data_IF_403477965130
#
_entry.id   IF_403477965130
#
_cell.length_a   1.000
_cell.length_b   1.000
_cell.length_c   1.000
_cell.angle_alpha   90.00
_cell.angle_beta   90.00
_cell.angle_gamma   90.00
#
_symmetry.space_group_name_H-M   'P 1'
#
loop_
_entity.id
_entity.type
_entity.pdbx_description
1 polymer ?
#
# COMPACT_ATOMS: atom_id res chain seq x y z
N UNK A 1 -1.13 -57.19 69.57
CA UNK A 1 0.25 -57.15 68.14
C UNK A 1 -0.47 -57.44 67.01
N UNK A 2 -0.44 -56.39 65.88
CA UNK A 2 -0.20 -56.84 64.57
C UNK A 2 -2.31 -56.03 64.17
N UNK A 3 -2.43 -55.18 63.97
CA UNK A 3 -1.91 -54.65 62.45
C UNK A 3 -2.72 -55.35 61.13
N UNK A 4 -3.79 -54.63 60.51
CA UNK A 4 -3.74 -53.57 59.75
C UNK A 4 -5.05 -53.26 58.94
N UNK A 5 -5.21 -51.96 58.66
CA UNK A 5 -6.40 -51.21 58.06
C UNK A 5 -5.91 -51.15 56.71
N UNK A 6 -6.66 -51.22 55.66
CA UNK A 6 -6.56 -50.92 54.60
C UNK A 6 -8.18 -50.90 53.95
N UNK A 7 -9.01 -49.72 53.69
CA UNK A 7 -8.53 -48.96 52.84
C UNK A 7 -9.48 -48.94 51.88
N UNK A 8 -10.48 -48.78 51.29
CA UNK A 8 -11.10 -49.08 50.16
C UNK A 8 -11.00 -47.27 49.17
N UNK A 9 -10.27 -47.70 48.24
CA UNK A 9 -9.93 -46.71 47.39
C UNK A 9 -10.78 -46.18 46.19
N UNK A 10 -12.15 -45.44 46.07
CA UNK A 10 -12.94 -45.16 45.63
C UNK A 10 -11.84 -44.82 44.33
N UNK A 11 -11.96 -45.41 43.16
CA UNK A 11 -11.77 -45.30 41.78
C UNK A 11 -12.95 -44.47 41.45
N UNK A 12 -12.92 -43.51 41.29
CA UNK A 12 -14.27 -42.32 40.29
C UNK A 12 -13.15 -42.26 38.91
N UNK A 13 -13.66 -42.91 37.80
CA UNK A 13 -13.50 -42.74 36.35
C UNK A 13 -13.92 -41.21 36.27
N UNK A 14 -12.72 -40.65 35.49
CA UNK A 14 -12.78 -39.25 34.58
C UNK A 14 -13.80 -38.83 33.71
N UNK A 15 -15.02 -38.85 33.88
CA UNK A 15 -15.92 -38.69 32.28
C UNK A 15 -15.66 -37.55 32.01
N UNK A 16 -14.85 -36.88 32.55
CA UNK A 16 -14.99 -35.33 32.51
C UNK A 16 -13.96 -34.66 31.25
N UNK A 17 -13.44 -35.84 30.75
CA UNK A 17 -12.30 -35.38 29.55
C UNK A 17 -12.65 -35.50 27.87
N UNK A 18 -13.70 -35.75 27.56
CA UNK A 18 -14.68 -35.56 26.39
C UNK A 18 -15.57 -34.18 26.14
N UNK A 19 -15.61 -33.65 26.94
CA UNK A 19 -16.22 -32.15 27.15
C UNK A 19 -15.71 -31.21 26.75
N UNK A 20 -14.02 -31.28 26.73
CA UNK A 20 -12.84 -30.22 26.22
C UNK A 20 -12.73 -30.04 24.97
N UNK A 21 -13.02 -31.04 23.93
CA UNK A 21 -12.26 -31.40 22.88
C UNK A 21 -13.20 -30.33 21.72
N UNK A 22 -14.23 -30.50 21.97
CA UNK A 22 -15.64 -30.17 20.63
C UNK A 22 -15.82 -28.60 21.02
N UNK A 23 -15.36 -27.72 21.84
CA UNK A 23 -15.48 -26.30 21.69
C UNK A 23 -13.89 -25.72 21.28
N UNK A 24 -13.27 -26.41 20.79
CA UNK A 24 -12.24 -25.54 19.63
C UNK A 24 -12.35 -26.05 18.24
N UNK A 25 -13.48 -26.31 17.69
CA UNK A 25 -13.51 -26.42 16.33
C UNK A 25 -14.73 -25.27 16.11
N UNK A 26 -15.28 -24.34 16.79
CA UNK A 26 -16.05 -23.30 16.19
C UNK A 26 -15.63 -22.01 16.02
N UNK A 27 -15.23 -22.29 14.43
CA UNK A 27 -15.84 -20.90 13.78
C UNK A 27 -14.34 -20.20 14.25
N UNK A 28 -13.02 -20.75 13.99
CA UNK A 28 -12.17 -19.64 13.55
C UNK A 28 -12.31 -19.47 11.77
N UNK A 29 -13.45 -19.59 10.78
CA UNK A 29 -13.41 -18.90 9.55
C UNK A 29 -13.81 -17.35 10.09
N UNK A 30 -12.00 -17.49 9.96
CA UNK A 30 -11.18 -15.58 9.78
C UNK A 30 -12.01 -15.79 8.09
N UNK A 31 -13.28 -15.10 7.84
CA UNK A 31 -13.69 -14.23 7.06
C UNK A 31 -12.82 -13.04 6.80
N UNK A 32 -11.02 -13.13 6.50
CA UNK A 32 -10.33 -12.08 5.81
C UNK A 32 -11.30 -11.72 4.89
N UNK A 33 -11.97 -10.43 5.27
CA UNK A 33 -13.24 -9.40 5.02
C UNK A 33 -12.04 -8.81 3.89
N UNK A 34 -12.48 -9.59 2.68
CA UNK A 34 -11.82 -9.15 1.37
C UNK A 34 -12.40 -7.42 1.02
N UNK A 35 -10.87 -7.08 1.02
CA UNK A 35 -11.09 -5.30 1.45
C UNK A 35 -11.24 -5.09 0.04
N UNK A 36 -12.43 -4.54 -0.61
CA UNK A 36 -12.87 -4.48 -2.24
C UNK A 36 -12.17 -2.92 -2.31
N UNK A 37 -10.80 -2.69 -3.01
CA UNK A 37 -10.16 -1.48 -2.61
C UNK A 37 -11.00 -0.52 -4.12
N UNK A 38 -11.01 0.54 -4.38
CA UNK A 38 -11.94 1.68 -4.92
C UNK A 38 -10.70 2.61 -5.47
N UNK A 39 -10.74 3.07 -6.66
CA UNK A 39 -10.04 4.42 -7.19
C UNK A 39 -10.18 5.47 -6.29
N UNK A 40 -11.67 5.62 -5.58
CA UNK A 40 -11.86 6.77 -4.66
C UNK A 40 -10.99 6.86 -3.45
N UNK A 41 -10.73 5.57 -3.10
CA UNK A 41 -10.55 5.11 -1.92
C UNK A 41 -8.86 5.62 -1.27
N UNK A 42 -8.34 6.04 -2.84
CA UNK A 42 -6.92 6.67 -3.13
C UNK A 42 -7.37 8.20 -2.83
N UNK A 43 -8.04 9.03 -2.90
CA UNK A 43 -7.93 10.52 -2.81
C UNK A 43 -7.75 10.56 -1.05
N UNK A 44 -6.84 11.23 -1.13
CA UNK A 44 -6.08 11.97 -0.19
C UNK A 44 -5.36 10.87 0.80
N UNK A 45 -4.65 10.04 0.14
CA UNK A 45 -3.82 9.12 0.47
C UNK A 45 -2.63 9.46 -0.20
N UNK A 46 -1.32 8.91 0.41
CA UNK A 46 0.30 9.09 -0.54
C UNK A 46 0.85 7.43 -0.04
N UNK A 47 1.01 7.80 -1.32
CA UNK A 47 1.99 6.00 -2.23
C UNK A 47 3.13 6.53 -1.46
N UNK A 48 4.03 5.63 -1.31
CA UNK A 48 5.58 5.86 -1.06
C UNK A 48 5.94 4.49 -1.63
N UNK A 49 6.45 4.22 -3.01
CA UNK A 49 6.85 3.47 -3.87
C UNK A 49 8.34 2.54 -3.80
N UNK A 50 8.91 2.15 -4.21
CA UNK A 50 10.14 1.39 -3.71
C UNK A 50 10.14 0.54 -5.01
N UNK A 51 11.27 0.33 -6.07
CA UNK A 51 11.67 -0.55 -6.81
C UNK A 51 12.67 -1.39 -6.36
N UNK A 52 12.37 -2.71 -6.36
CA UNK A 52 13.22 -3.58 -5.87
C UNK A 52 13.89 -4.61 -7.47
N UNK A 53 13.54 -4.62 -8.44
CA UNK A 53 14.17 -4.85 -10.10
C UNK A 53 13.12 -4.38 -10.93
N UNK A 54 14.10 -4.46 -12.07
CA UNK A 54 13.77 -3.66 -13.42
C UNK A 54 15.31 -2.66 -13.89
N UNK A 55 15.12 -1.50 -14.71
CA UNK A 55 16.05 -0.85 -15.09
C UNK A 55 16.02 0.54 -13.73
N UNK A 56 15.53 0.92 -12.64
CA UNK A 56 15.26 1.77 -11.58
C UNK A 56 15.30 1.22 -10.53
N UNK A 57 16.50 -0.05 -9.91
CA UNK A 57 16.31 -0.83 -8.61
C UNK A 57 17.00 0.37 -7.46
N UNK A 58 16.05 0.15 -6.64
CA UNK A 58 17.18 1.55 -5.50
C UNK A 58 15.82 2.81 -5.70
N UNK A 59 15.56 2.74 -6.78
CA UNK A 59 14.46 4.08 -7.15
C UNK A 59 13.05 4.28 -6.05
N UNK A 60 12.49 5.49 -5.19
CA UNK A 60 11.80 5.65 -4.41
C UNK A 60 11.43 6.76 -4.84
N UNK A 61 9.64 6.64 -4.98
CA UNK A 61 9.09 8.14 -4.88
C UNK A 61 7.81 7.87 -3.96
N UNK A 62 7.26 9.28 -4.19
CA UNK A 62 6.32 9.69 -3.27
C UNK A 62 5.01 10.14 -4.32
N UNK A 63 3.40 9.25 -4.06
CA UNK A 63 3.00 9.52 -4.88
C UNK A 63 1.69 10.41 -4.12
N UNK A 64 1.19 11.75 -4.21
CA UNK A 64 -0.11 12.28 -3.38
C UNK A 64 -1.23 12.28 -4.34
N UNK A 65 -2.17 11.52 -3.97
CA UNK A 65 -3.21 11.33 -4.69
C UNK A 65 -4.10 12.48 -4.46
N UNK A 66 -4.16 13.66 -4.98
CA UNK A 66 -5.00 15.00 -4.61
C UNK A 66 -6.42 14.82 -4.86
N UNK A 67 -6.42 14.45 -6.11
CA UNK A 67 -8.25 14.48 -6.57
C UNK A 67 -8.55 12.94 -7.17
N UNK A 68 -9.74 12.47 -7.95
CA UNK A 68 -9.86 11.54 -8.79
C UNK A 68 -8.92 11.46 -10.22
N UNK A 69 -8.51 12.60 -10.50
CA UNK A 69 -7.73 13.14 -11.95
C UNK A 69 -6.55 13.48 -11.65
N UNK A 70 -6.09 13.85 -10.62
CA UNK A 70 -4.93 14.58 -10.36
C UNK A 70 -3.93 14.02 -9.19
N UNK A 71 -2.68 13.59 -9.69
CA UNK A 71 -1.85 13.40 -8.27
C UNK A 71 0.01 14.87 -8.37
N UNK A 72 0.36 14.63 -7.21
CA UNK A 72 1.68 14.99 -7.55
C UNK A 72 2.45 13.37 -6.87
N UNK A 73 3.30 14.11 -8.43
CA UNK A 73 4.56 12.69 -8.09
C UNK A 73 6.09 13.05 -7.69
N UNK A 74 6.65 12.56 -6.88
CA UNK A 74 8.00 13.09 -6.89
C UNK A 74 8.90 11.69 -6.86
N UNK A 75 10.12 12.08 -7.03
CA UNK A 75 10.72 11.32 -6.62
C UNK A 75 11.79 11.51 -5.54
N UNK A 76 12.08 10.50 -5.01
CA UNK A 76 12.76 10.80 -3.75
C UNK A 76 13.95 10.32 -3.50
N UNK A 77 14.76 9.42 -4.41
CA UNK A 77 15.46 8.90 -4.61
C UNK A 77 15.49 7.97 -6.37
N UNK A 78 17.09 8.10 -6.72
CA UNK A 78 17.72 7.55 -7.81
C UNK A 78 18.00 8.23 -9.14
N UNK A 79 17.90 8.49 -10.09
CA UNK A 79 18.65 9.27 -10.91
C UNK A 79 17.93 10.97 -11.39
N UNK A 80 16.45 10.67 -10.83
CA UNK A 80 15.77 11.74 -11.13
C UNK A 80 15.29 12.55 -9.78
N UNK A 81 16.11 12.14 -8.80
CA UNK A 81 15.57 12.62 -7.64
C UNK A 81 15.39 14.12 -7.52
N UNK A 82 14.59 14.69 -7.05
CA UNK A 82 14.17 16.21 -6.60
C UNK A 82 13.35 16.22 -7.73
N UNK A 83 13.13 15.87 -8.41
CA UNK A 83 11.73 16.21 -9.40
C UNK A 83 10.30 15.77 -8.65
N UNK A 84 9.29 16.75 -9.25
CA UNK A 84 8.23 16.59 -8.83
C UNK A 84 7.31 17.48 -9.72
N UNK A 85 6.33 16.75 -10.12
CA UNK A 85 5.35 16.94 -10.96
C UNK A 85 4.03 16.48 -10.64
N UNK A 86 2.97 17.51 -11.24
CA UNK A 86 1.90 17.41 -10.99
C UNK A 86 1.24 17.01 -12.47
N UNK A 87 0.51 15.96 -12.33
CA UNK A 87 -0.20 14.98 -13.27
C UNK A 87 -1.30 14.71 -12.87
N UNK A 88 -1.73 14.54 -14.36
CA UNK A 88 -3.28 13.80 -14.72
C UNK A 88 -3.33 12.65 -14.64
N UNK A 89 -4.26 11.80 -14.28
CA UNK A 89 -3.87 9.85 -13.88
C UNK A 89 -5.30 9.24 -14.57
N UNK A 90 -4.60 8.24 -14.93
CA UNK A 90 -6.16 7.24 -14.39
C UNK A 90 -6.22 6.55 -13.71
N UNK A 91 -7.29 6.11 -12.84
CA UNK A 91 -6.63 4.72 -12.16
C UNK A 91 -8.27 3.62 -12.18
N UNK A 92 -7.91 2.27 -12.60
CA UNK A 92 -9.16 1.80 -12.46
C UNK A 92 -8.71 0.30 -12.00
N UNK A 93 -9.99 -0.31 -11.54
CA UNK A 93 -9.81 -1.19 -10.75
C UNK A 93 -9.94 -2.44 -11.78
N UNK A 94 -8.86 -3.24 -11.45
CA UNK A 94 -8.80 -4.28 -12.32
C UNK A 94 -8.49 -6.05 -11.16
N UNK A 95 -9.00 -6.05 -9.78
CA UNK A 95 -9.37 -7.22 -9.21
C UNK A 95 -10.18 -6.67 -7.70
N UNK A 96 -10.71 -6.89 -6.95
CA UNK A 96 -10.80 -6.94 -5.72
C UNK A 96 -10.09 -5.93 -4.75
N UNK A 97 -8.75 -6.34 -4.80
CA UNK A 97 -7.39 -5.97 -3.91
C UNK A 97 -6.48 -4.98 -5.31
N UNK A 98 -6.84 -4.69 -6.45
CA UNK A 98 -5.77 -4.99 -7.14
C UNK A 98 -6.39 -3.30 -8.14
N UNK A 99 -5.81 -2.40 -8.11
CA UNK A 99 -5.98 -1.37 -9.12
C UNK A 99 -4.47 -0.91 -9.68
N UNK A 100 -4.94 -0.07 -10.54
CA UNK A 100 -3.98 -0.09 -12.11
C UNK A 100 -4.30 1.84 -12.20
N UNK A 101 -2.98 2.19 -12.13
CA UNK A 101 -2.81 3.46 -12.83
C UNK A 101 -1.83 3.95 -13.46
N UNK A 102 -2.46 4.75 -14.29
CA UNK A 102 -1.20 5.34 -15.64
C UNK A 102 -1.63 6.99 -15.66
N UNK A 103 -0.34 7.14 -16.15
CA UNK A 103 -0.27 8.74 -15.99
C UNK A 103 0.84 8.93 -17.64
N UNK A 104 1.17 10.15 -18.13
CA UNK A 104 2.31 10.76 -18.86
C UNK A 104 3.31 11.78 -17.64
N UNK A 105 4.41 11.11 -17.70
CA UNK A 105 5.23 12.27 -17.74
C UNK A 105 5.35 13.14 -18.03
N UNK A 106 5.81 14.67 -17.23
CA UNK A 106 5.49 15.92 -18.10
C UNK A 106 6.74 16.36 -18.75
N UNK A 107 7.94 15.94 -17.87
CA UNK A 107 9.67 16.25 -17.90
C UNK A 107 10.13 15.05 -19.23
N UNK A 108 9.86 13.80 -19.04
CA UNK A 108 10.61 12.91 -19.87
C UNK A 108 9.45 12.92 -21.45
N UNK A 109 8.05 12.96 -20.89
CA UNK A 109 7.01 12.34 -22.09
C UNK A 109 7.05 11.09 -21.63
N UNK A 110 7.41 9.97 -20.95
CA UNK A 110 7.27 8.48 -20.64
C UNK A 110 5.65 8.45 -20.63
N UNK A 111 5.54 7.07 -20.06
CA UNK A 111 4.21 6.76 -19.75
C UNK A 111 4.41 5.72 -19.03
N UNK A 112 3.79 5.55 -17.65
CA UNK A 112 3.56 5.09 -16.73
C UNK A 112 2.60 3.93 -16.31
N UNK A 113 2.52 3.08 -16.35
CA UNK A 113 1.48 2.38 -15.98
C UNK A 113 1.86 1.28 -14.75
N UNK A 114 1.56 1.40 -13.72
CA UNK A 114 1.57 0.63 -12.04
C UNK A 114 0.20 -0.18 -11.84
N UNK A 115 0.82 -0.97 -11.88
CA UNK A 115 -0.34 -2.35 -11.01
C UNK A 115 0.24 -2.62 -9.51
N UNK A 116 -1.11 -2.13 -8.68
CA UNK A 116 -0.81 -2.26 -7.21
C UNK A 116 -1.64 -3.32 -6.88
N UNK A 117 -0.88 -4.49 -6.17
CA UNK A 117 -2.06 -5.45 -5.24
C UNK A 117 -2.02 -4.99 -3.74
N UNK A 118 -2.93 -5.03 -3.02
CA UNK A 118 -3.11 -4.09 -1.63
C UNK A 118 -3.11 -5.41 -0.93
N UNK A 119 -3.35 -6.21 -1.26
CA UNK A 119 -3.50 -7.55 -0.43
C UNK A 119 -1.81 -7.64 -0.03
N UNK A 120 -0.70 -7.51 -0.86
CA UNK A 120 0.74 -7.87 -0.85
C UNK A 120 1.37 -6.82 -0.49
N UNK A 121 0.93 -5.70 -0.77
CA UNK A 121 1.61 -4.33 -0.92
C UNK A 121 2.72 -4.36 -2.21
N UNK A 122 2.22 -5.18 -2.79
CA UNK A 122 3.49 -5.30 -4.06
C UNK A 122 2.64 -4.03 -5.13
N UNK A 123 3.83 -4.17 -6.01
CA UNK A 123 3.20 -3.31 -7.31
C UNK A 123 4.61 -4.12 -8.42
N UNK A 124 3.70 -4.05 -9.65
CA UNK A 124 4.66 -4.07 -10.74
C UNK A 124 4.48 -2.64 -11.94
N UNK A 125 5.34 -2.07 -12.24
CA UNK A 125 5.43 -0.91 -13.57
C UNK A 125 6.13 -1.45 -14.61
N UNK A 126 5.05 -0.91 -15.30
CA UNK A 126 5.89 -0.58 -16.80
C UNK A 126 5.97 0.55 -17.07
N UNK A 127 7.43 1.32 -17.67
CA UNK A 127 7.44 2.79 -18.09
C UNK A 127 7.74 2.19 -19.53
N UNK A 128 7.00 2.94 -20.27
CA UNK A 128 6.92 2.90 -21.60
C UNK A 128 7.48 4.23 -22.49
N UNK A 129 8.90 4.22 -22.91
CA UNK A 129 9.31 5.26 -23.81
C UNK A 129 9.52 4.79 -25.32
N UNK A 130 10.23 5.97 -25.74
CA UNK A 130 10.02 5.97 -27.73
C UNK A 130 10.73 4.63 -27.85
N UNK A 131 12.45 4.23 -27.52
CA UNK A 131 12.66 3.51 -27.98
C UNK A 131 13.06 2.37 -26.86
N UNK A 132 12.44 2.14 -25.91
CA UNK A 132 11.84 0.76 -25.16
C UNK A 132 10.80 0.67 -24.11
N UNK A 133 10.47 -0.12 -23.55
CA UNK A 133 10.06 -0.50 -22.51
C UNK A 133 11.11 -0.83 -20.91
N UNK A 134 10.22 -0.75 -20.02
CA UNK A 134 11.28 -0.96 -18.76
C UNK A 134 9.99 -1.66 -17.87
N UNK A 135 10.15 -2.82 -17.35
CA UNK A 135 9.67 -3.89 -16.75
C UNK A 135 9.93 -3.59 -15.21
N UNK A 136 9.49 -3.26 -14.69
CA UNK A 136 9.44 -2.64 -12.58
C UNK A 136 8.64 -3.76 -11.57
N UNK A 137 9.26 -3.94 -10.53
CA UNK A 137 8.83 -4.63 -9.60
C UNK A 137 9.35 -4.25 -8.65
N UNK A 138 8.28 -3.98 -7.54
CA UNK A 138 8.41 -3.41 -6.42
C UNK A 138 7.32 -3.78 -5.36
N UNK A 139 7.45 -2.68 -3.80
CA UNK A 139 6.45 -2.63 -3.12
C UNK A 139 6.59 -1.12 -2.78
N UNK A 140 5.12 -0.98 -2.23
CA UNK A 140 4.58 0.22 -1.81
C UNK A 140 4.24 0.15 -0.32
N UNK A 141 3.94 1.27 0.51
CA UNK A 141 2.80 1.38 1.75
C UNK A 141 2.11 3.22 1.49
N UNK A 142 0.84 2.96 1.89
CA UNK A 142 0.26 3.91 1.87
C UNK A 142 -0.20 4.40 3.07
N UNK A 143 0.29 5.96 3.32
CA UNK A 143 -0.14 6.85 4.63
C UNK A 143 -1.11 7.43 3.91
N UNK A 144 -2.07 8.23 5.11
CA UNK A 144 -2.94 9.43 5.01
C UNK A 144 -2.06 10.74 4.58
N UNK A 145 -2.30 11.29 3.06
CA UNK A 145 -1.54 12.44 3.16
C UNK A 145 -1.86 13.58 4.28
N UNK A 146 -0.89 14.06 5.01
CA UNK A 146 -1.31 14.75 6.68
C UNK A 146 -0.97 16.13 5.35
N UNK A 147 -2.27 16.68 5.93
CA UNK A 147 -2.25 18.25 5.48
C UNK A 147 -1.34 18.89 5.48
N UNK A 148 -0.79 19.43 4.58
CA UNK A 148 0.32 20.50 4.38
C UNK A 148 -0.66 21.83 4.43
N UNK A 149 -1.16 21.92 5.66
CA UNK A 149 -0.98 23.46 6.28
C UNK A 149 -0.40 23.87 7.14
N UNK A 150 0.98 23.87 6.47
CA UNK A 150 1.76 24.90 6.87
C UNK A 150 2.73 25.54 6.68
N UNK A 151 3.29 26.36 5.50
CA UNK A 151 4.80 26.85 5.30
C UNK A 151 4.91 26.93 3.55
N UNK A 152 3.24 27.62 3.07
CA UNK A 152 4.28 28.28 2.26
C UNK A 152 5.08 29.31 2.55
N UNK A 153 5.76 29.80 3.52
CA UNK A 153 6.73 30.91 3.61
C UNK A 153 7.78 30.58 3.11
N UNK A 154 8.16 29.34 2.83
CA UNK A 154 9.95 29.00 2.87
C UNK A 154 9.84 28.48 1.49
N UNK A 155 8.81 28.41 0.64
CA UNK A 155 9.31 28.33 -1.09
C UNK A 155 9.91 29.68 -1.88
N UNK A 156 11.16 28.73 -2.46
CA UNK A 156 12.36 29.72 -3.26
C UNK A 156 11.20 31.02 -4.11
N UNK A 157 11.88 32.24 -3.90
CA UNK A 157 10.90 33.25 -4.53
C UNK A 157 10.29 33.05 -6.33
N UNK A 158 11.43 32.00 -6.78
CA UNK A 158 11.05 32.03 -8.06
C UNK A 158 9.42 31.15 -8.57
N UNK A 159 8.80 30.81 -6.95
CA UNK A 159 7.68 29.97 -7.28
C UNK A 159 6.26 31.17 -7.00
N UNK A 160 6.62 32.52 -6.96
CA UNK A 160 5.70 33.33 -5.98
C UNK A 160 5.56 34.33 -7.97
N UNK A 161 4.79 33.83 -9.14
CA UNK A 161 4.70 34.46 -9.72
C UNK A 161 3.63 36.18 -9.90
N UNK A 162 4.30 36.63 -10.38
CA UNK A 162 3.65 37.84 -10.80
C UNK A 162 2.23 37.86 -11.10
N UNK A 163 1.42 38.48 -9.98
CA UNK A 163 0.13 39.17 -10.32
C UNK A 163 0.79 40.16 -11.16
N UNK A 164 -0.26 40.31 -12.46
CA UNK A 164 -0.29 41.19 -13.20
C UNK A 164 -1.78 42.12 -12.99
N UNK A 165 -1.31 43.36 -12.43
CA UNK A 165 -2.22 44.32 -12.40
C UNK A 165 -2.47 44.59 -13.74
N UNK A 166 -4.07 44.11 -14.20
CA UNK A 166 -5.28 44.96 -14.68
C UNK A 166 -6.41 45.46 -14.11
#
# INVERSE_FOLDING_TARGET
MDKYIAGVVMRKIPILLFFFLSIVQGTAFGMAQQVDIRPEDLVGKTLIETWRRGSIVGASYRTDILTSKTMLWSSLTGRTKGNVEEVEYACIKVGCEILQMSWREKTTGSRAIITYNFKTMKMYGVIVEEDRDYLLKGSFTIERTRDVKKDRKDLPKLFKGKTRDE
#
